data_IF_141555816874
#
_entry.id   IF_141555816874
#
_cell.length_a   1.000
_cell.length_b   1.000
_cell.length_c   1.000
_cell.angle_alpha   90.00
_cell.angle_beta   90.00
_cell.angle_gamma   90.00
#
_symmetry.space_group_name_H-M   'P 1'
#
loop_
_entity.id
_entity.type
_entity.pdbx_description
1 polymer ?
#
# COMPACT_ATOMS: atom_id res chain seq x y z
N UNK A 1 -29.16 -1.14 -12.42
CA UNK A 1 -28.15 -0.21 -11.90
C UNK A 1 -27.52 -0.46 -10.63
N UNK A 2 -26.80 -1.37 -10.28
CA UNK A 2 -26.48 -1.75 -8.89
C UNK A 2 -25.02 -1.67 -9.18
N UNK A 3 -24.58 -0.19 -8.27
CA UNK A 3 -23.56 0.20 -8.33
C UNK A 3 -22.46 -0.95 -7.38
N UNK A 4 -21.23 -1.41 -7.95
CA UNK A 4 -20.59 -2.89 -7.69
C UNK A 4 -19.79 -1.66 -6.35
N UNK A 5 -20.26 -2.21 -4.89
CA UNK A 5 -19.39 -1.40 -4.03
C UNK A 5 -18.34 -2.19 -3.72
N UNK A 6 -17.41 -1.19 -5.08
CA UNK A 6 -15.68 -1.83 -4.57
C UNK A 6 -15.77 -2.15 -3.80
N UNK A 7 -14.95 -2.93 -3.09
CA UNK A 7 -14.80 -3.86 -2.18
C UNK A 7 -13.52 -3.21 -1.98
N UNK A 8 -13.27 -2.34 -0.72
CA UNK A 8 -11.74 -1.76 -1.01
C UNK A 8 -10.90 -3.20 -0.45
N UNK A 9 -10.19 -3.10 -0.75
CA UNK A 9 -8.83 -4.37 -0.58
C UNK A 9 -8.40 -3.71 0.57
N UNK A 10 -8.91 -4.37 1.55
CA UNK A 10 -8.19 -4.45 2.75
C UNK A 10 -6.94 -5.39 3.59
N UNK A 11 -6.34 -4.60 2.99
CA UNK A 11 -4.70 -4.76 3.41
C UNK A 11 -4.85 -5.09 4.81
N UNK A 12 -3.99 -6.17 5.21
CA UNK A 12 -3.91 -6.48 6.40
C UNK A 12 -3.00 -5.40 6.99
N UNK A 13 -3.03 -5.15 8.74
CA UNK A 13 -2.08 -4.26 9.25
C UNK A 13 -0.88 -4.59 9.21
N UNK A 14 -0.45 -5.58 9.33
CA UNK A 14 0.85 -6.59 9.28
C UNK A 14 1.34 -6.26 7.72
N UNK A 15 0.62 -6.07 7.09
CA UNK A 15 1.10 -5.62 5.11
C UNK A 15 1.33 -4.23 5.22
N UNK A 16 0.80 -3.41 5.64
CA UNK A 16 1.07 -2.08 6.10
C UNK A 16 1.65 -1.65 6.58
N UNK A 17 2.46 -1.94 7.98
CA UNK A 17 3.35 -1.69 8.42
C UNK A 17 4.48 -2.36 8.11
N UNK A 18 4.31 -3.67 7.37
CA UNK A 18 5.74 -4.02 6.27
C UNK A 18 6.40 -3.45 5.58
N UNK A 19 5.48 -3.00 4.73
CA UNK A 19 5.29 -1.52 3.31
C UNK A 19 6.01 -0.29 3.92
N UNK A 20 5.20 0.03 4.79
CA UNK A 20 6.16 1.31 5.48
C UNK A 20 6.92 1.34 6.08
N UNK A 21 7.39 0.69 6.69
CA UNK A 21 8.97 -0.33 7.48
C UNK A 21 10.29 -0.34 5.88
N UNK A 22 9.67 -1.07 5.17
CA UNK A 22 10.37 -1.24 4.07
C UNK A 22 11.11 0.40 3.38
N UNK A 23 9.93 1.45 2.99
CA UNK A 23 10.46 2.41 2.88
C UNK A 23 11.06 4.05 3.74
N UNK A 24 10.24 3.41 5.52
CA UNK A 24 10.94 4.38 6.17
C UNK A 24 12.76 4.02 6.85
N UNK A 25 12.91 2.41 7.19
CA UNK A 25 14.13 1.69 7.59
C UNK A 25 14.82 1.37 5.98
N UNK A 26 14.18 0.67 4.91
CA UNK A 26 15.10 0.58 4.31
C UNK A 26 15.29 1.36 2.79
N UNK A 27 14.98 3.07 2.88
CA UNK A 27 15.13 3.88 2.73
C UNK A 27 14.36 3.77 0.95
N UNK A 28 14.08 2.75 0.50
CA UNK A 28 13.06 2.17 -0.51
C UNK A 28 11.81 3.11 -1.56
N UNK A 29 11.60 3.59 -2.27
CA UNK A 29 10.82 4.66 -2.70
C UNK A 29 9.58 4.03 -2.82
N UNK A 30 8.48 4.60 -2.28
CA UNK A 30 7.08 4.03 -2.14
C UNK A 30 6.23 3.33 -3.26
N UNK A 31 6.63 3.94 -4.51
CA UNK A 31 6.94 3.36 -6.03
C UNK A 31 7.22 1.84 -6.05
N UNK A 32 8.97 2.01 -5.78
CA UNK A 32 9.36 0.89 -5.85
C UNK A 32 8.73 -0.54 -4.73
N UNK A 33 8.89 -0.37 -3.61
CA UNK A 33 8.00 -0.67 -2.99
C UNK A 33 6.52 -1.66 -3.34
N UNK A 34 5.68 -0.70 -4.06
CA UNK A 34 4.93 -0.81 -4.01
C UNK A 34 4.61 -1.74 -5.40
N UNK A 35 5.43 -1.82 -6.19
CA UNK A 35 5.62 -2.35 -7.43
C UNK A 35 6.57 -3.99 -6.96
N UNK A 36 6.68 -3.73 -6.36
CA UNK A 36 6.91 -5.52 -5.36
C UNK A 36 6.25 -5.96 -5.23
N UNK A 37 5.39 -5.19 -3.93
CA UNK A 37 4.24 -5.92 -3.66
C UNK A 37 3.11 -6.12 -4.16
N UNK A 38 3.22 -5.79 -5.68
CA UNK A 38 2.23 -5.69 -6.09
C UNK A 38 0.91 -4.75 -6.37
N UNK A 39 0.92 -3.53 -5.28
CA UNK A 39 0.02 -2.50 -4.88
C UNK A 39 0.08 -1.32 -5.67
N UNK A 40 -1.04 -0.11 -5.39
CA UNK A 40 -0.79 1.02 -5.98
C UNK A 40 -0.20 2.08 -5.83
N UNK A 41 1.41 2.35 -5.80
CA UNK A 41 1.86 3.46 -4.93
C UNK A 41 1.17 4.30 -4.22
N UNK A 42 -0.29 4.73 -4.72
CA UNK A 42 -0.87 5.93 -4.19
C UNK A 42 -1.44 5.44 -2.62
N UNK A 43 -1.44 4.14 -2.40
CA UNK A 43 -1.90 3.21 -1.22
C UNK A 43 -0.71 3.58 -0.34
N UNK A 44 0.60 3.28 -0.66
CA UNK A 44 1.39 3.60 0.21
C UNK A 44 1.50 4.92 0.55
N UNK A 45 1.23 5.73 -0.39
CA UNK A 45 1.59 7.80 0.05
C UNK A 45 0.31 7.73 1.17
N UNK A 46 -0.74 6.73 1.11
CA UNK A 46 -1.80 7.54 1.81
C UNK A 46 -1.60 6.62 2.95
N UNK A 47 -1.03 5.62 3.42
CA UNK A 47 -0.26 5.03 4.79
C UNK A 47 0.83 5.78 5.43
N UNK A 48 1.62 6.53 4.82
CA UNK A 48 2.81 7.21 5.10
C UNK A 48 2.33 8.29 5.61
N UNK A 49 0.92 8.88 5.52
CA UNK A 49 0.43 10.34 5.81
C UNK A 49 -0.08 10.12 7.42
#
# INVERSE_FOLDING_TARGET
>A
MEGEAVKKKRFDRDFKISAVKMITEGGHKASEVARSLGIHPNVLYNWKR
#
